data_IF_658262213955
#
_entry.id   IF_658262213955
#
_cell.length_a   1.000
_cell.length_b   1.000
_cell.length_c   1.000
_cell.angle_alpha   90.00
_cell.angle_beta   90.00
_cell.angle_gamma   90.00
#
_symmetry.space_group_name_H-M   'P 1'
#
loop_
_entity.id
_entity.type
_entity.pdbx_description
1 polymer ?
#
# COMPACT_ATOMS: atom_id res chain seq x y z
N UNK A 1 -20.04 -13.33 1.33
CA UNK A 1 -19.70 -11.80 2.00
C UNK A 1 -18.65 -11.43 3.09
N UNK A 2 -18.20 -12.73 3.66
CA UNK A 2 -17.18 -12.38 5.12
C UNK A 2 -15.70 -12.46 4.15
N UNK A 3 -15.39 -13.01 3.13
CA UNK A 3 -14.01 -13.38 2.15
C UNK A 3 -14.33 -11.64 1.81
N UNK A 4 -14.73 -11.26 1.15
CA UNK A 4 -14.41 -9.67 0.17
C UNK A 4 -13.95 -8.76 1.45
N UNK A 5 -14.76 -8.72 2.42
CA UNK A 5 -14.70 -7.57 3.43
C UNK A 5 -13.13 -8.08 3.89
N UNK A 6 -12.83 -9.17 4.54
CA UNK A 6 -11.20 -9.55 5.13
C UNK A 6 -10.34 -9.38 3.77
N UNK A 7 -10.83 -9.82 2.69
CA UNK A 7 -9.61 -9.20 1.72
C UNK A 7 -9.34 -7.85 1.75
N UNK A 8 -10.67 -7.25 1.64
CA UNK A 8 -10.23 -5.45 1.45
C UNK A 8 -9.31 -5.01 2.88
N UNK A 9 -9.77 -5.63 3.75
CA UNK A 9 -9.13 -5.10 5.34
C UNK A 9 -7.49 -5.14 5.38
N UNK A 10 -7.13 -6.73 4.49
CA UNK A 10 -5.93 -7.06 4.43
C UNK A 10 -5.58 -6.34 3.50
N UNK A 11 -5.78 -5.53 2.15
CA UNK A 11 -5.28 -4.98 1.22
C UNK A 11 -5.02 -3.37 1.75
N UNK A 12 -6.27 -2.97 2.85
CA UNK A 12 -5.88 -1.64 3.76
C UNK A 12 -4.59 -1.62 4.42
N UNK A 13 -3.95 -2.64 4.98
CA UNK A 13 -2.59 -1.99 6.00
C UNK A 13 -1.51 -1.82 4.36
N UNK A 14 -1.45 -1.56 3.56
CA UNK A 14 -0.70 -0.59 2.75
C UNK A 14 -1.32 0.81 2.74
N UNK A 15 -2.47 1.32 2.99
CA UNK A 15 -2.48 2.47 3.31
C UNK A 15 -2.62 2.98 4.75
N UNK A 16 -2.76 1.84 5.41
CA UNK A 16 -2.54 2.17 7.18
C UNK A 16 -0.62 2.69 7.10
N UNK A 17 -0.04 1.91 6.76
CA UNK A 17 1.65 1.91 6.25
C UNK A 17 1.36 3.24 5.50
N UNK A 18 1.01 3.88 4.97
CA UNK A 18 1.27 5.52 4.43
C UNK A 18 0.75 6.52 5.49
N UNK A 19 -0.48 6.12 6.07
CA UNK A 19 -0.72 7.02 7.38
C UNK A 19 0.56 6.77 8.45
N UNK A 20 0.80 6.19 8.62
CA UNK A 20 2.24 5.67 9.70
C UNK A 20 3.21 6.72 9.43
N UNK A 21 3.55 6.46 8.21
CA UNK A 21 4.72 6.74 7.58
C UNK A 21 4.74 8.50 7.61
N UNK A 22 3.55 8.81 7.36
CA UNK A 22 3.57 10.42 6.63
C UNK A 22 3.13 10.92 8.57
N UNK A 23 2.90 10.64 9.87
CA UNK A 23 3.04 10.78 11.15
C UNK A 23 3.75 11.00 11.64
N UNK A 24 5.14 9.67 11.08
CA UNK A 24 6.34 9.24 11.85
C UNK A 24 6.89 10.18 11.27
N UNK A 25 7.29 10.51 9.97
CA UNK A 25 8.31 11.57 9.50
C UNK A 25 7.88 12.78 10.01
N UNK A 26 6.54 13.23 10.37
CA UNK A 26 6.52 14.81 10.95
C UNK A 26 6.36 15.28 12.46
N UNK A 27 6.72 13.66 13.03
CA UNK A 27 7.48 14.21 14.36
C UNK A 27 9.28 13.46 14.61
N UNK A 28 9.22 12.98 13.82
CA UNK A 28 11.03 12.06 13.82
C UNK A 28 11.71 13.41 13.05
N UNK A 29 11.16 14.09 12.21
CA UNK A 29 11.90 14.75 11.88
C UNK A 29 12.91 16.65 13.01
N UNK A 30 12.18 16.55 13.75
CA UNK A 30 12.57 17.49 14.91
C UNK A 30 13.79 17.23 15.68
N UNK A 31 13.89 15.63 15.97
CA UNK A 31 14.64 14.86 16.40
C UNK A 31 15.98 14.75 15.26
N UNK A 32 15.78 14.13 13.92
CA UNK A 32 16.66 14.24 13.01
C UNK A 32 17.41 15.52 12.83
N UNK A 33 16.84 16.93 12.70
CA UNK A 33 17.75 17.91 12.68
C UNK A 33 18.12 18.01 14.39
N UNK A 34 18.15 17.96 14.91
CA UNK A 34 18.60 18.11 16.73
C UNK A 34 19.94 17.28 16.33
N UNK A 35 19.89 15.96 15.31
CA UNK A 35 21.14 15.26 15.70
C UNK A 35 21.80 15.36 14.28
N UNK A 36 21.62 15.79 13.34
CA UNK A 36 22.04 15.82 12.33
C UNK A 36 22.64 17.72 11.59
N UNK A 37 22.31 18.46 12.30
CA UNK A 37 21.99 19.70 12.42
C UNK A 37 21.71 20.00 10.78
N UNK A 38 20.91 20.03 10.72
CA UNK A 38 20.06 20.12 9.39
C UNK A 38 19.65 21.58 8.92
N UNK A 39 20.01 21.91 8.07
CA UNK A 39 19.93 22.92 7.29
C UNK A 39 18.34 22.73 6.64
N UNK A 40 17.59 24.20 6.71
CA UNK A 40 15.47 23.63 6.80
C UNK A 40 15.70 23.46 5.07
N UNK A 41 16.62 23.27 4.09
CA UNK A 41 16.59 22.84 2.68
C UNK A 41 16.59 21.71 2.88
N UNK A 42 17.29 20.87 3.40
CA UNK A 42 17.84 20.12 3.40
C UNK A 42 16.86 18.81 4.56
N UNK A 43 15.97 19.47 5.36
CA UNK A 43 15.16 19.02 5.82
C UNK A 43 13.62 18.46 4.99
N UNK A 44 13.35 20.17 4.41
CA UNK A 44 12.06 20.38 3.57
C UNK A 44 12.69 18.96 2.63
N UNK A 45 13.69 18.82 1.81
CA UNK A 45 14.26 17.92 0.85
C UNK A 45 13.85 16.66 1.49
N UNK A 46 14.37 15.85 2.67
CA UNK A 46 14.05 14.71 3.50
C UNK A 46 12.18 14.51 3.16
N UNK A 47 11.63 15.42 3.94
CA UNK A 47 10.26 15.10 4.06
C UNK A 47 10.06 14.93 2.50
N UNK A 48 10.01 15.89 0.87
CA UNK A 48 9.68 15.67 0.05
C UNK A 48 10.23 14.54 -0.40
N UNK A 49 11.44 14.19 -0.34
CA UNK A 49 11.86 12.60 -1.05
C UNK A 49 10.93 11.65 -1.15
N UNK A 50 10.16 11.55 -0.06
CA UNK A 50 8.95 10.17 -0.08
C UNK A 50 7.43 10.52 -1.67
N UNK A 51 6.94 12.12 -1.21
CA UNK A 51 6.53 12.35 -2.22
C UNK A 51 6.93 12.64 -3.69
N UNK A 52 8.23 12.55 -4.11
CA UNK A 52 8.70 12.62 -5.34
C UNK A 52 8.63 11.02 -5.76
N UNK A 53 9.05 10.43 -4.76
CA UNK A 53 8.77 8.89 -4.69
C UNK A 53 7.94 8.76 -5.27
N UNK A 54 6.62 8.89 -5.03
CA UNK A 54 5.18 8.31 -4.71
C UNK A 54 4.76 8.88 -6.25
N UNK A 55 4.86 10.35 -6.83
CA UNK A 55 4.58 10.97 -7.44
C UNK A 55 5.46 9.95 -8.75
N UNK A 56 6.61 9.42 -8.81
CA UNK A 56 7.17 9.16 -9.80
C UNK A 56 6.73 7.56 -10.14
N UNK A 57 6.07 6.92 -9.18
CA UNK A 57 6.04 5.49 -9.24
C UNK A 57 4.51 5.11 -9.61
N UNK A 58 3.77 6.42 -9.49
CA UNK A 58 2.07 6.20 -9.39
C UNK A 58 1.84 6.63 -11.06
N UNK A 59 2.64 7.31 -11.46
CA UNK A 59 2.40 7.77 -13.03
C UNK A 59 2.74 6.39 -13.42
N UNK A 60 3.43 5.19 -13.46
CA UNK A 60 3.73 4.30 -14.27
C UNK A 60 3.08 3.21 -13.86
N UNK A 61 2.53 3.03 -12.33
CA UNK A 61 2.15 2.14 -11.87
C UNK A 61 0.64 1.56 -12.45
N UNK A 62 -0.18 2.08 -13.18
CA UNK A 62 -1.22 2.12 -13.95
C UNK A 62 -0.98 0.85 -14.50
N UNK A 63 -0.53 1.05 -16.06
CA UNK A 63 0.18 0.42 -16.89
C UNK A 63 0.99 -1.20 -16.65
N UNK A 64 1.98 -0.92 -15.61
CA UNK A 64 2.56 -2.02 -15.27
C UNK A 64 1.49 -3.15 -14.23
N UNK A 65 0.72 -2.74 -13.76
CA UNK A 65 -0.49 -3.67 -12.92
C UNK A 65 -1.26 -4.12 -13.60
N UNK A 66 -1.72 -3.65 -14.75
CA UNK A 66 -2.11 -4.04 -16.37
C UNK A 66 -1.77 -5.02 -16.65
N UNK A 67 -0.61 -5.27 -16.68
CA UNK A 67 0.38 -6.19 -17.46
C UNK A 67 0.55 -7.53 -16.02
N UNK A 68 1.25 -7.08 -15.07
CA UNK A 68 1.78 -7.71 -13.80
C UNK A 68 0.92 -8.22 -13.42
N UNK A 69 -0.62 -8.02 -13.11
CA UNK A 69 -1.04 -8.04 -12.04
C UNK A 69 -1.57 -7.35 -10.68
N UNK A 70 -2.45 -7.17 -9.94
CA UNK A 70 -2.34 -6.15 -8.87
C UNK A 70 -1.85 -6.85 -7.71
N UNK A 71 -1.73 -8.20 -7.53
CA UNK A 71 -0.98 -8.75 -6.08
C UNK A 71 0.53 -8.34 -6.13
N UNK A 72 1.51 -9.40 -7.23
CA UNK A 72 2.30 -8.74 -7.05
C UNK A 72 3.06 -7.34 -6.85
N UNK A 73 2.39 -6.80 -7.43
CA UNK A 73 2.84 -5.22 -7.23
C UNK A 73 2.35 -4.97 -5.63
N UNK A 74 1.39 -4.84 -5.17
CA UNK A 74 1.03 -4.69 -3.65
C UNK A 74 2.25 -5.83 -2.92
N UNK A 75 2.73 -6.86 -3.47
CA UNK A 75 3.96 -7.64 -2.45
C UNK A 75 5.28 -6.48 -2.63
N UNK A 76 5.39 -6.66 -4.06
CA UNK A 76 6.84 -5.33 -4.03
C UNK A 76 6.15 -4.00 -3.72
N UNK A 77 5.07 -3.36 -3.13
CA UNK A 77 5.25 -1.93 -2.63
C UNK A 77 5.71 -2.55 -1.20
N UNK A 78 5.24 -3.83 -0.52
CA UNK A 78 5.22 -4.29 1.14
C UNK A 78 6.84 -4.60 1.51
N UNK A 79 7.53 -5.18 0.23
CA UNK A 79 8.96 -4.96 0.24
C UNK A 79 10.10 -3.82 0.35
N UNK A 80 9.32 -3.07 -0.69
CA UNK A 80 9.69 -1.44 -0.53
C UNK A 80 9.52 -0.73 0.68
N UNK A 81 8.48 -1.23 1.83
CA UNK A 81 8.15 -0.67 2.81
C UNK A 81 9.19 -0.91 4.00
N UNK A 82 9.20 -2.16 3.79
CA UNK A 82 10.27 -3.11 5.14
C UNK A 82 11.61 -2.70 4.30
N UNK A 83 12.19 -2.73 3.49
CA UNK A 83 13.52 -2.06 3.43
C UNK A 83 13.60 -0.44 3.29
N UNK A 84 13.04 -0.04 3.19
CA UNK A 84 12.67 1.65 3.63
C UNK A 84 12.73 1.76 5.14
N UNK A 85 11.45 1.06 5.86
CA UNK A 85 12.50 0.58 7.12
C UNK A 85 13.79 0.53 7.68
N UNK A 86 13.92 -0.35 7.34
CA UNK A 86 15.28 -0.84 7.66
C UNK A 86 16.50 0.06 7.05
N UNK A 87 16.76 1.02 5.63
CA UNK A 87 17.34 1.80 5.58
C UNK A 87 17.66 3.31 6.45
N UNK A 88 16.15 3.33 6.68
CA UNK A 88 15.85 4.43 7.62
C UNK A 88 16.26 3.86 9.02
N UNK A 89 16.36 3.02 9.61
CA UNK A 89 16.78 2.36 10.74
C UNK A 89 18.22 2.40 10.82
N UNK A 90 19.34 2.09 10.29
CA UNK A 90 20.13 1.77 10.08
C UNK A 90 21.01 3.46 9.00
N UNK A 91 20.04 4.41 8.97
CA UNK A 91 21.03 5.65 8.54
C UNK A 91 21.95 6.30 8.95
N UNK A 92 23.81 6.51 8.86
CA UNK A 92 24.38 6.74 9.54
C UNK A 92 24.33 8.65 9.29
N UNK A 93 23.34 9.36 7.43
CA UNK A 93 23.85 10.41 7.32
C UNK A 93 22.35 10.63 6.50
N UNK A 94 22.13 11.94 5.71
CA UNK A 94 21.35 12.64 5.53
C UNK A 94 20.74 11.60 3.65
N UNK A 95 22.10 11.67 3.49
CA UNK A 95 21.70 11.31 2.29
C UNK A 95 20.85 9.31 2.12
N UNK A 96 21.50 8.77 3.07
CA UNK A 96 21.18 7.36 3.36
C UNK A 96 19.82 6.99 3.43
N UNK A 97 19.30 8.46 4.48
CA UNK A 97 17.98 8.85 4.86
C UNK A 97 17.41 9.13 3.56
N UNK A 98 17.58 10.02 2.62
CA UNK A 98 17.18 10.70 1.60
C UNK A 98 16.88 9.52 0.90
N UNK A 99 17.54 8.63 0.85
CA UNK A 99 17.47 7.22 0.18
C UNK A 99 16.37 6.11 0.04
N UNK A 100 16.52 5.75 2.04
CA UNK A 100 15.48 5.49 2.63
C UNK A 100 14.03 5.86 2.24
N UNK A 101 13.85 7.33 2.18
CA UNK A 101 12.32 7.64 1.74
C UNK A 101 11.99 8.03 0.28
N UNK A 102 12.87 7.40 -0.24
CA UNK A 102 12.06 7.65 -1.93
C UNK A 102 11.85 6.00 -1.88
N UNK A 103 12.55 5.12 -1.32
CA UNK A 103 12.31 3.52 -1.15
C UNK A 103 11.13 3.61 -0.48
N UNK A 104 10.26 4.48 0.07
CA UNK A 104 9.58 4.39 0.91
C UNK A 104 8.43 5.17 0.27
N UNK A 105 8.61 6.35 -0.88
CA UNK A 105 7.63 6.91 -1.55
C UNK A 105 7.35 5.98 -2.66
N UNK A 106 8.13 4.94 -3.44
CA UNK A 106 7.87 4.09 -3.88
C UNK A 106 6.79 3.09 -3.51
N UNK A 107 6.87 2.65 -2.20
CA UNK A 107 6.27 1.60 -1.22
C UNK A 107 4.74 2.50 -1.54
N UNK A 108 4.47 3.52 -0.98
CA UNK A 108 3.56 4.39 -0.62
C UNK A 108 2.97 4.41 -2.04
N UNK A 109 3.48 4.94 -3.03
CA UNK A 109 2.85 5.42 -4.31
C UNK A 109 2.05 4.12 -5.00
N UNK A 110 2.55 3.30 -4.60
CA UNK A 110 2.04 1.49 -5.23
C UNK A 110 0.80 1.34 -4.45
N UNK A 111 1.23 1.22 -3.17
CA UNK A 111 0.13 0.71 -2.27
C UNK A 111 -1.76 1.63 -2.53
N UNK A 112 -1.45 3.10 -2.72
CA UNK A 112 -2.37 4.04 -2.59
C UNK A 112 -2.64 4.04 -4.21
N UNK A 113 -2.35 3.62 -5.34
CA UNK A 113 -2.54 3.72 -6.16
C UNK A 113 -3.56 2.49 -6.28
N UNK A 114 -3.41 1.16 -5.96
CA UNK A 114 -3.46 -0.38 -6.46
C UNK A 114 -4.45 -0.91 -5.28
N UNK A 115 -4.11 -0.01 -4.01
CA UNK A 115 -5.27 -0.58 -2.89
C UNK A 115 -6.78 -0.26 -3.11
N UNK A 116 -6.79 0.96 -3.69
CA UNK A 116 -8.64 1.24 -3.74
C UNK A 116 -9.10 0.09 -5.44
N UNK A 117 -8.44 0.40 -6.08
CA UNK A 117 -8.51 -0.23 -7.77
C UNK A 117 -8.75 -1.94 -7.20
N UNK A 118 -7.66 -2.26 -6.49
CA UNK A 118 -8.06 -3.86 -6.18
C UNK A 118 -8.96 -4.00 -5.33
N UNK A 119 -9.57 -3.10 -4.59
CA UNK A 119 -11.03 -3.45 -3.55
C UNK A 119 -12.32 -2.80 -4.54
N UNK A 120 -11.88 -2.68 -5.84
CA UNK A 120 -13.11 -2.24 -6.54
C UNK A 120 -13.29 -3.06 -7.38
N UNK A 121 -12.11 -4.23 -7.92
CA UNK A 121 -12.18 -5.29 -8.55
C UNK A 121 -12.93 -6.31 -7.59
N UNK A 122 -12.59 -6.36 -6.11
CA UNK A 122 -13.10 -7.80 -5.49
C UNK A 122 -14.14 -7.69 -4.75
N UNK A 123 -14.89 -6.34 -4.78
CA UNK A 123 -16.12 -5.91 -4.01
C UNK A 123 -17.18 -6.47 -4.44
N UNK A 124 -18.25 -6.36 -4.06
CA UNK A 124 -19.61 -6.72 -4.08
C UNK A 124 -20.21 -5.49 -4.73
N UNK A 125 -20.81 -5.28 -5.50
CA UNK A 125 -21.66 -4.17 -6.22
C UNK A 125 -22.52 -3.57 -4.56
N UNK A 126 -23.13 -3.98 -3.81
CA UNK A 126 -23.67 -3.46 -2.93
C UNK A 126 -22.58 -2.88 -1.88
N UNK A 127 -21.61 -3.59 -1.43
CA UNK A 127 -21.01 -2.83 -0.32
C UNK A 127 -19.75 -2.30 -1.41
N UNK A 128 -19.37 -2.03 -2.08
CA UNK A 128 -18.18 -1.31 -2.65
C UNK A 128 -17.80 -0.07 -2.66
N UNK A 129 -19.22 1.03 -2.15
CA UNK A 129 -18.60 2.03 -1.79
C UNK A 129 -18.48 2.05 -0.12
N UNK A 130 -18.88 0.82 0.71
CA UNK A 130 -18.63 0.92 2.15
C UNK A 130 -17.23 0.25 2.29
N UNK A 131 -16.33 -0.45 1.00
CA UNK A 131 -15.13 -0.56 1.27
C UNK A 131 -14.31 0.17 0.47
N UNK A 132 -14.10 1.01 -0.30
CA UNK A 132 -13.94 1.96 -0.72
C UNK A 132 -13.45 3.30 -0.22
N UNK A 133 -14.15 3.62 1.13
CA UNK A 133 -13.92 3.89 2.52
C UNK A 133 -12.87 3.43 3.67
N UNK A 134 -12.90 2.28 3.56
CA UNK A 134 -11.87 1.53 4.29
C UNK A 134 -10.29 1.86 4.16
N UNK A 135 -9.85 2.04 2.76
CA UNK A 135 -8.73 2.65 2.75
C UNK A 135 -8.22 3.99 3.27
N UNK A 136 -8.83 5.17 3.29
CA UNK A 136 -9.02 6.39 3.81
C UNK A 136 -9.02 6.14 5.52
N UNK A 137 -9.86 5.22 5.83
CA UNK A 137 -9.75 5.13 7.31
C UNK A 137 -8.71 4.48 8.02
N UNK A 138 -8.51 3.54 7.35
CA UNK A 138 -6.89 2.79 7.85
C UNK A 138 -5.35 3.98 7.79
N UNK A 139 -5.46 4.20 6.56
CA UNK A 139 -4.60 5.57 6.70
C UNK A 139 -4.26 6.63 8.16
N UNK A 140 -5.78 6.51 7.95
CA UNK A 140 -5.83 7.94 9.28
C UNK A 140 -5.92 7.15 10.58
N UNK A 141 -6.08 5.47 10.80
CA UNK A 141 -5.52 5.12 11.77
C UNK A 141 -4.49 4.75 11.45
N UNK A 142 -3.47 4.32 10.88
CA UNK A 142 -2.41 4.70 11.17
C UNK A 142 -1.66 6.08 11.43
N UNK A 143 -2.62 6.57 10.96
CA UNK A 143 -1.97 8.34 11.30
C UNK A 143 -2.11 8.43 12.86
N UNK A 144 -2.85 7.87 13.49
CA UNK A 144 -3.15 8.24 14.75
C UNK A 144 -2.50 7.38 15.75
N UNK A 145 -2.10 5.97 15.24
CA UNK A 145 -1.24 5.40 16.16
C UNK A 145 0.27 5.72 16.02
N UNK A 146 0.62 6.29 14.76
CA UNK A 146 1.94 6.32 14.69
C UNK A 146 2.20 7.69 15.91
N UNK A 147 1.04 8.70 15.83
CA UNK A 147 1.55 9.90 16.99
C UNK A 147 1.60 9.24 18.24
N UNK A 148 0.51 8.81 18.57
CA UNK A 148 0.91 7.66 20.41
C UNK A 148 2.07 7.37 20.52
N UNK A 149 2.95 6.36 19.13
CA UNK A 149 4.22 6.03 19.06
C UNK A 149 5.07 7.11 19.53
N UNK A 150 5.07 8.18 18.54
CA UNK A 150 5.95 9.11 18.61
C UNK A 150 6.00 9.64 20.23
N UNK A 151 4.65 10.10 20.50
CA UNK A 151 4.46 10.79 21.71
C UNK A 151 5.29 10.15 22.87
N UNK A 152 4.82 8.73 23.12
CA UNK A 152 5.46 7.80 23.84
C UNK A 152 6.94 7.55 23.90
N UNK A 153 7.07 7.91 22.64
CA UNK A 153 9.03 7.52 22.44
C UNK A 153 9.71 9.13 22.52
N UNK A 154 8.66 9.94 22.61
CA UNK A 154 9.31 11.70 23.35
C UNK A 154 9.33 11.49 24.42
N UNK A 155 8.91 10.79 25.53
CA UNK A 155 8.96 10.50 26.75
C UNK A 155 9.81 9.84 27.29
N UNK A 156 10.62 9.45 26.71
CA UNK A 156 11.65 8.83 26.60
C UNK A 156 13.07 9.62 27.25
N UNK A 157 13.74 8.78 28.04
CA UNK A 157 15.19 9.85 28.40
C UNK A 157 16.03 10.29 26.77
N UNK A 158 16.27 9.16 26.09
CA UNK A 158 16.71 9.12 25.17
C UNK A 158 15.92 8.93 23.74
N UNK A 159 15.27 9.92 23.47
CA UNK A 159 14.43 9.38 22.01
C UNK A 159 15.19 9.50 20.53
N UNK A 160 15.09 8.20 19.97
CA UNK A 160 15.90 7.80 19.02
C UNK A 160 15.06 8.15 17.74
N UNK A 161 14.92 8.58 16.89
CA UNK A 161 14.72 8.88 15.58
C UNK A 161 14.96 7.68 14.80
N UNK A 162 15.58 7.01 14.98
CA UNK A 162 15.95 5.94 13.85
C UNK A 162 15.07 4.84 14.65
N UNK A 163 14.73 4.51 15.57
CA UNK A 163 13.64 3.93 16.40
C UNK A 163 12.15 4.14 15.78
N UNK A 164 11.93 5.68 15.61
CA UNK A 164 10.80 6.04 15.20
C UNK A 164 10.62 5.59 13.42
N UNK A 165 11.06 6.08 13.19
CA UNK A 165 11.62 5.65 11.63
C UNK A 165 11.47 3.97 10.88
N UNK A 166 12.50 3.38 11.63
CA UNK A 166 12.90 2.04 11.46
C UNK A 166 11.36 1.08 12.23
N UNK A 167 10.47 1.47 13.32
CA UNK A 167 9.37 0.62 13.67
C UNK A 167 8.38 -0.05 12.23
N UNK A 168 8.25 1.34 11.56
CA UNK A 168 7.46 0.62 10.23
C UNK A 168 7.32 -0.34 9.32
N UNK A 169 9.15 -1.21 8.94
CA UNK A 169 9.35 -2.64 9.07
C UNK A 169 8.44 -3.29 9.58
N UNK A 170 7.96 -3.05 11.07
CA UNK A 170 7.43 -4.19 11.67
C UNK A 170 5.77 -4.29 10.83
N UNK A 171 4.95 -3.39 11.51
CA UNK A 171 3.66 -3.82 10.30
C UNK A 171 3.79 -3.60 8.58
N UNK A 172 5.05 -3.73 7.92
CA UNK A 172 5.42 -4.06 6.76
C UNK A 172 5.39 -5.39 6.57
N UNK A 173 5.71 -6.01 7.70
CA UNK A 173 6.50 -7.42 7.45
C UNK A 173 4.75 -8.08 7.57
N UNK A 174 4.04 -7.73 7.94
CA UNK A 174 2.89 -7.95 8.31
C UNK A 174 1.68 -8.09 7.33
N UNK A 175 1.98 -6.50 6.58
CA UNK A 175 1.87 -6.55 5.05
C UNK A 175 1.80 -7.38 4.27
N UNK A 176 3.39 -7.38 3.91
CA UNK A 176 4.04 -8.63 3.15
C UNK A 176 2.87 -10.29 3.51
N UNK A 177 3.29 -10.18 4.64
CA UNK A 177 2.77 -11.81 4.57
C UNK A 177 1.80 -12.01 4.45
N UNK A 178 0.50 -10.86 5.43
CA UNK A 178 -0.82 -10.92 4.64
C UNK A 178 -0.86 -10.96 3.06
N UNK A 179 -0.53 -10.54 1.98
CA UNK A 179 -0.55 -10.49 0.74
C UNK A 179 -0.15 -11.78 0.26
N UNK A 180 0.42 -11.61 0.62
CA UNK A 180 1.37 -13.13 0.17
C UNK A 180 0.60 -14.48 0.33
N UNK A 181 -0.17 -14.19 1.59
CA UNK A 181 -0.94 -15.74 2.25
C UNK A 181 -2.36 -15.74 1.83
N UNK A 182 -2.64 -14.21 2.30
CA UNK A 182 -4.17 -14.22 1.97
C UNK A 182 -4.87 -13.62 0.93
N UNK A 183 -4.34 -12.40 0.21
CA UNK A 183 -4.61 -11.83 -0.71
C UNK A 183 -4.94 -12.68 -2.38
N UNK A 184 -5.79 -12.71 -3.03
CA UNK A 184 -5.90 -13.71 -4.38
C UNK A 184 -5.67 -12.60 -5.40
N UNK A 185 -5.22 -13.21 -6.47
CA UNK A 185 -5.21 -12.10 -7.97
C UNK A 185 -6.80 -11.62 -7.97
N UNK A 186 -6.56 -10.25 -8.96
CA UNK A 186 -7.92 -9.31 -9.47
C UNK A 186 -8.94 -10.73 -9.93
N UNK A 187 -9.87 -10.79 -9.60
CA UNK A 187 -11.12 -11.78 -10.69
C UNK A 187 -11.08 -11.15 -12.28
N UNK A 188 -10.99 -9.75 -12.33
CA UNK A 188 -11.03 -9.05 -13.62
C UNK A 188 -9.66 -8.93 -14.18
N UNK A 189 -8.62 -9.29 -13.78
CA UNK A 189 -7.52 -9.27 -14.19
C UNK A 189 -7.41 -11.01 -14.24
N UNK A 190 -7.57 -11.69 -13.87
CA UNK A 190 -7.84 -13.06 -14.14
C UNK A 190 -8.35 -13.25 -15.64
N UNK A 191 -9.35 -12.69 -15.58
CA UNK A 191 -10.81 -12.89 -16.81
C UNK A 191 -9.30 -11.77 -18.13
N UNK A 192 -8.60 -11.30 -18.11
CA UNK A 192 -7.78 -10.21 -19.12
C UNK A 192 -6.88 -11.28 -19.64
N UNK A 193 -6.68 -12.13 -18.73
CA UNK A 193 -5.90 -13.18 -19.22
C UNK A 193 -5.99 -14.14 -19.44
N UNK A 194 -7.24 -14.45 -19.44
CA UNK A 194 -7.88 -15.96 -20.44
C UNK A 194 -7.79 -16.50 -19.28
N UNK A 195 -7.58 -16.66 -17.95
CA UNK A 195 -7.92 -17.65 -16.77
C UNK A 195 -8.97 -18.08 -16.25
N UNK A 196 -10.19 -18.39 -17.03
CA UNK A 196 -11.44 -18.34 -16.37
C UNK A 196 -11.88 -18.97 -15.40
N UNK A 197 -10.88 -20.30 -15.51
CA UNK A 197 -11.00 -21.34 -13.77
C UNK A 197 -10.54 -20.79 -12.48
N UNK A 198 -9.07 -19.91 -12.57
CA UNK A 198 -9.13 -18.89 -11.70
C UNK A 198 -9.83 -18.53 -11.46
N UNK A 199 -10.12 -17.36 -12.19
CA UNK A 199 -11.21 -16.07 -12.05
C UNK A 199 -12.59 -16.69 -10.85
N UNK A 200 -13.10 -17.95 -11.42
CA UNK A 200 -14.46 -18.65 -10.88
C UNK A 200 -14.19 -18.82 -9.57
N UNK A 201 -12.69 -19.19 -9.11
CA UNK A 201 -12.21 -20.26 -7.84
C UNK A 201 -12.23 -18.80 -6.72
N UNK A 202 -11.40 -17.51 -7.35
CA UNK A 202 -11.13 -16.74 -6.54
C UNK A 202 -12.50 -15.86 -6.34
N UNK A 203 -14.04 -15.40 -7.27
CA UNK A 203 -14.95 -15.21 -7.14
C UNK A 203 -15.97 -15.79 -6.24
N UNK A 204 -15.94 -17.07 -6.45
CA UNK A 204 -16.38 -18.35 -5.18
C UNK A 204 -16.21 -17.80 -3.92
N UNK A 205 -14.53 -17.65 -3.11
CA UNK A 205 -13.98 -17.60 -2.39
C UNK A 205 -14.68 -16.14 -1.93
N UNK A 206 -14.43 -14.89 -2.74
CA UNK A 206 -14.65 -13.37 -2.22
C UNK A 206 -16.38 -13.66 -1.98
N UNK A 207 -17.25 -13.67 -3.10
CA UNK A 207 -18.73 -13.99 -2.63
C UNK A 207 -19.41 -15.47 -1.72
N UNK A 208 -18.65 -16.27 -1.34
CA UNK A 208 -19.42 -17.13 -1.15
C UNK A 208 -20.22 -18.21 -1.11
N UNK A 209 -20.43 -18.05 -2.62
CA UNK A 209 -21.47 -18.76 -3.26
C UNK A 209 -21.17 -19.66 -4.26
N UNK A 210 -21.40 -20.87 -5.05
CA UNK A 210 -20.79 -21.65 -6.25
C UNK A 210 -20.87 -21.23 -7.35
N UNK A 211 -22.50 -20.03 -7.38
CA UNK A 211 -22.75 -19.93 -8.59
C UNK A 211 -22.27 -18.57 -8.81
N UNK A 212 -21.85 -18.09 -9.78
CA UNK A 212 -20.90 -17.06 -10.14
C UNK A 212 -20.38 -16.89 -11.42
N UNK A 213 -21.71 -17.59 -12.22
CA UNK A 213 -21.40 -17.16 -13.64
C UNK A 213 -22.10 -15.77 -14.82
N UNK A 214 -23.07 -15.52 -13.95
CA UNK A 214 -23.74 -14.61 -14.09
C UNK A 214 -22.39 -12.77 -14.10
N UNK A 215 -21.81 -13.21 -13.48
CA UNK A 215 -20.56 -12.60 -12.71
C UNK A 215 -19.22 -12.27 -13.94
N UNK A 216 -18.72 -14.00 -14.23
CA UNK A 216 -18.22 -13.82 -15.36
C UNK A 216 -18.57 -13.84 -16.51
N UNK A 217 -19.61 -13.68 -17.12
CA UNK A 217 -20.34 -13.54 -17.94
C UNK A 217 -19.89 -11.96 -18.39
N UNK A 218 -20.72 -11.24 -16.98
CA UNK A 218 -20.38 -9.39 -17.34
C UNK A 218 -18.66 -9.28 -17.45
N UNK A 219 -17.87 -9.85 -16.85
CA UNK A 219 -16.66 -9.68 -17.07
C UNK A 219 -15.44 -9.97 -18.13
N UNK A 220 -16.32 -10.83 -18.73
CA UNK A 220 -16.06 -11.28 -20.56
C UNK A 220 -16.67 -10.79 -21.12
N UNK A 221 -18.12 -9.71 -21.19
CA UNK A 221 -18.49 -9.24 -22.40
C UNK A 221 -17.93 -7.72 -22.43
N UNK A 222 -17.38 -7.29 -20.91
CA UNK A 222 -17.02 -6.18 -20.79
C UNK A 222 -15.68 -6.16 -21.51
N UNK A 223 -14.88 -7.40 -21.13
CA UNK A 223 -13.74 -7.33 -21.80
C UNK A 223 -13.77 -7.39 -23.55
N UNK A 224 -14.27 -7.78 -24.17
CA UNK A 224 -14.64 -8.59 -25.19
C UNK A 224 -14.77 -7.26 -25.53
N UNK A 225 -15.89 -5.98 -25.67
CA UNK A 225 -16.13 -4.81 -26.07
C UNK A 225 -15.32 -3.77 -26.15
N UNK A 226 -14.16 -4.35 -25.33
CA UNK A 226 -12.83 -3.30 -25.24
C UNK A 226 -11.75 -3.46 -25.98
N UNK A 227 -12.01 -4.75 -26.56
CA UNK A 227 -10.95 -5.08 -27.64
C UNK A 227 -11.62 -4.64 -29.40
N UNK A 228 -13.13 -4.79 -28.97
CA UNK A 228 -13.54 -3.97 -30.62
C UNK A 228 -13.75 -2.85 -30.67
N UNK A 229 -13.45 -2.14 -29.80
CA UNK A 229 -13.50 -0.34 -29.52
C UNK A 229 -11.86 0.03 -29.71
N UNK A 230 -10.87 -0.81 -29.98
CA UNK A 230 -9.62 -0.44 -29.53
C UNK A 230 -8.81 -1.51 -31.18
N UNK A 231 -10.15 -1.94 -32.34
CA UNK A 231 -9.79 -2.33 -33.76
C UNK A 231 -10.42 -1.36 -34.72
#
# INVERSE_FOLDING_TARGET
MKGAALVAIAACIGNFLQGWDNATIAGAIIYVNKDLKLQASVEGLVVAMSLIGAAAITTCSGPISDWLGRRPMLIISSILYFVSGLVMFWSPNVYVLCIGRLLDGFGIGLAVTLVPVYISETAPSDIRGMLNTLPQFAGSGGMFLSYCMIFGMSLTASPSWRLMLGILSIPSLLYFALTVFYLPESPRWLVSKGKMLEAKRVLQRLRGREDVSDKILDLADSNGSLFESLA
#
